data_IF_121742027107
#
_entry.id   IF_121742027107
#
_cell.length_a   1.000
_cell.length_b   1.000
_cell.length_c   1.000
_cell.angle_alpha   90.00
_cell.angle_beta   90.00
_cell.angle_gamma   90.00
#
_symmetry.space_group_name_H-M   'P 1'
#
loop_
_entity.id
_entity.type
_entity.pdbx_description
1 polymer ?
#
# COMPACT_ATOMS: atom_id res chain seq x y z
N UNK A 1 -14.29 -3.37 9.46
CA UNK A 1 -13.31 -3.74 10.47
C UNK A 1 -12.53 -2.78 9.59
N UNK A 2 -11.39 -2.08 10.13
CA UNK A 2 -10.86 -0.78 9.59
C UNK A 2 -9.30 -1.27 8.71
N UNK A 3 -9.02 -2.49 8.71
CA UNK A 3 -7.78 -2.97 8.44
C UNK A 3 -8.28 -3.43 6.69
N UNK A 4 -7.00 -3.34 5.44
CA UNK A 4 -7.34 -3.43 4.63
C UNK A 4 -5.68 -4.31 3.89
N UNK A 5 -6.15 -4.92 3.10
CA UNK A 5 -5.27 -5.87 2.28
C UNK A 5 -5.03 -5.38 0.69
N UNK A 6 -3.79 -5.61 0.36
CA UNK A 6 -3.57 -5.54 -0.88
C UNK A 6 -2.80 -6.85 -1.70
N UNK A 7 -3.15 -7.49 -2.00
CA UNK A 7 -2.54 -8.87 -2.83
C UNK A 7 -1.89 -8.84 -4.11
N UNK A 8 -1.32 -9.23 -4.53
CA UNK A 8 -0.80 -9.21 -6.05
C UNK A 8 -0.01 -10.76 -5.85
N UNK A 9 0.86 -10.96 -7.44
CA UNK A 9 1.32 -12.23 -7.56
C UNK A 9 2.87 -12.18 -6.93
N UNK A 10 3.20 -10.87 -6.24
CA UNK A 10 4.36 -10.57 -5.84
C UNK A 10 4.36 -9.54 -5.11
N UNK A 11 3.08 -8.84 -4.28
CA UNK A 11 3.56 -7.83 -3.52
C UNK A 11 1.97 -8.25 -2.65
N UNK A 12 2.69 -7.85 -1.41
CA UNK A 12 1.55 -7.69 -0.25
C UNK A 12 1.67 -6.63 0.40
N UNK A 13 0.60 -6.46 0.41
CA UNK A 13 0.22 -4.70 2.04
C UNK A 13 -0.76 -4.97 2.89
N UNK A 14 -0.64 -4.77 3.87
CA UNK A 14 -1.62 -5.04 5.15
C UNK A 14 -1.47 -3.46 5.41
N UNK A 15 -2.38 -2.49 6.15
CA UNK A 15 -2.70 -1.32 6.23
C UNK A 15 -3.77 -1.52 7.36
N UNK A 16 -3.77 -0.78 8.74
CA UNK A 16 -4.77 -0.87 10.13
C UNK A 16 -4.85 0.75 10.51
N UNK A 17 -6.13 0.78 10.18
CA UNK A 17 -6.73 1.98 10.07
C UNK A 17 -6.79 2.55 11.39
N UNK A 18 -6.70 3.91 11.50
CA UNK A 18 -6.28 4.50 13.11
C UNK A 18 -7.72 4.68 13.30
N UNK A 19 -8.21 3.59 14.90
CA UNK A 19 -9.65 4.46 15.06
C UNK A 19 -10.19 4.94 15.82
N UNK A 20 -9.02 6.05 16.36
CA UNK A 20 -9.33 7.31 16.97
C UNK A 20 -10.12 8.55 15.97
N UNK A 21 -9.79 8.30 14.69
CA UNK A 21 -10.29 8.94 13.81
C UNK A 21 -12.19 8.70 13.75
N UNK A 22 -12.31 7.75 14.40
CA UNK A 22 -13.81 8.02 14.58
C UNK A 22 -14.49 8.85 16.10
N UNK A 23 -13.67 9.50 16.39
CA UNK A 23 -14.42 10.42 17.11
C UNK A 23 -14.61 11.27 17.04
N UNK A 24 -13.73 11.84 15.39
CA UNK A 24 -14.06 12.98 14.49
C UNK A 24 -14.85 12.52 13.67
N UNK A 25 -15.77 11.05 13.74
CA UNK A 25 -16.91 11.23 12.68
C UNK A 25 -16.22 10.82 11.37
N UNK A 26 -15.01 10.66 11.56
CA UNK A 26 -14.60 9.74 10.11
C UNK A 26 -14.39 8.60 10.26
N UNK A 27 -14.40 7.58 9.28
CA UNK A 27 -14.61 6.41 9.24
C UNK A 27 -13.18 6.26 8.81
N UNK A 28 -12.35 5.28 10.06
CA UNK A 28 -10.77 4.90 9.83
C UNK A 28 -10.55 3.90 8.40
N UNK A 29 -11.57 3.19 8.08
CA UNK A 29 -11.31 2.22 6.57
C UNK A 29 -11.34 2.57 5.13
N UNK A 30 -11.44 4.20 5.51
CA UNK A 30 -11.40 4.75 3.98
C UNK A 30 -10.03 4.98 3.63
N UNK A 31 -9.16 5.51 4.45
CA UNK A 31 -7.81 5.67 4.34
C UNK A 31 -6.57 4.43 4.08
N UNK A 32 -7.20 3.56 5.30
CA UNK A 32 -6.90 1.84 4.74
C UNK A 32 -7.17 1.59 3.30
N UNK A 33 -8.45 1.76 3.22
CA UNK A 33 -8.46 0.97 2.26
C UNK A 33 -8.34 1.35 0.89
N UNK A 34 -8.40 3.14 0.75
CA UNK A 34 -7.31 4.11 -0.42
C UNK A 34 -6.59 3.28 -0.47
N UNK A 35 -5.24 3.74 0.30
CA UNK A 35 -4.29 3.01 0.80
C UNK A 35 -3.73 1.82 -0.46
N UNK A 36 -3.87 0.79 -0.05
CA UNK A 36 -4.27 -0.65 -0.37
C UNK A 36 -4.99 -0.87 -2.21
N UNK A 37 -5.51 -0.14 -1.69
CA UNK A 37 -5.95 -0.22 -3.74
C UNK A 37 -5.34 1.06 -4.46
N UNK A 38 -4.37 2.09 -3.93
CA UNK A 38 -3.91 2.67 -4.75
C UNK A 38 -1.98 1.64 -5.12
N UNK A 39 -1.69 1.43 -4.09
CA UNK A 39 -0.68 0.34 -4.08
C UNK A 39 -1.31 -0.68 -4.83
N UNK A 40 -1.75 -1.24 -4.97
CA UNK A 40 -2.58 -2.62 -6.01
C UNK A 40 -2.08 -2.03 -7.08
N UNK A 41 -2.94 -0.53 -7.23
CA UNK A 41 -2.86 0.25 -8.82
C UNK A 41 -1.55 0.38 -9.05
N UNK A 42 -0.94 1.39 -8.07
CA UNK A 42 0.50 1.59 -8.97
C UNK A 42 1.92 0.26 -9.23
N UNK A 43 1.35 -0.59 -8.56
CA UNK A 43 2.14 -1.99 -8.53
C UNK A 43 1.64 -3.04 -9.44
N UNK A 44 0.74 -2.85 -10.00
CA UNK A 44 0.16 -4.13 -10.63
C UNK A 44 -0.80 -3.30 -12.04
N UNK A 45 -0.64 -1.70 -11.83
CA UNK A 45 -1.39 -1.44 -12.95
C UNK A 45 -2.82 -1.09 -12.55
N UNK A 46 -4.05 -0.58 -13.40
CA UNK A 46 -5.27 -0.79 -12.89
C UNK A 46 -5.61 -1.41 -14.70
N UNK A 47 -7.24 -2.12 -14.84
CA UNK A 47 -7.80 -2.83 -15.84
C UNK A 47 -7.43 -1.79 -16.89
N UNK A 48 -7.64 -0.34 -17.13
CA UNK A 48 -7.36 0.36 -18.20
C UNK A 48 -5.91 1.33 -18.64
N UNK A 49 -4.97 0.83 -17.38
CA UNK A 49 -3.33 1.43 -17.61
C UNK A 49 -2.36 0.18 -16.81
N UNK A 50 -2.06 -0.34 -17.91
CA UNK A 50 -1.24 -1.65 -17.06
C UNK A 50 -0.01 -0.49 -16.17
N UNK A 51 0.34 -1.52 -15.01
CA UNK A 51 1.89 -0.95 -14.84
C UNK A 51 2.70 -0.48 -15.62
N UNK A 52 3.51 0.54 -15.32
CA UNK A 52 4.86 0.74 -15.99
C UNK A 52 5.69 -0.29 -15.39
N UNK A 53 6.11 -1.09 -16.64
CA UNK A 53 7.48 -1.83 -16.04
C UNK A 53 8.95 -1.29 -15.53
N UNK A 54 8.99 0.18 -15.94
CA UNK A 54 9.93 0.58 -14.87
C UNK A 54 9.97 1.29 -13.59
N UNK A 55 8.50 1.25 -13.02
CA UNK A 55 8.32 1.26 -12.09
C UNK A 55 7.92 0.68 -10.87
N UNK A 56 7.73 -0.21 -11.60
CA UNK A 56 7.57 -1.91 -11.17
C UNK A 56 8.92 -2.31 -11.05
N UNK A 57 9.88 -2.42 -11.45
CA UNK A 57 11.58 -2.38 -10.84
C UNK A 57 11.64 -1.08 -9.75
N UNK A 58 11.45 -0.03 -9.78
CA UNK A 58 11.78 0.92 -9.09
C UNK A 58 11.07 0.44 -7.46
N UNK A 59 9.42 -0.19 -7.66
CA UNK A 59 8.87 -0.23 -6.26
C UNK A 59 9.75 -1.48 -6.01
N UNK A 60 10.07 -2.17 -6.84
CA UNK A 60 10.50 -3.66 -6.07
C UNK A 60 11.74 -3.72 -5.33
N UNK A 61 12.48 -2.43 -5.79
CA UNK A 61 14.24 -2.37 -5.05
C UNK A 61 13.58 -1.46 -4.10
N UNK A 62 12.36 -0.72 -3.97
CA UNK A 62 12.35 0.57 -2.75
C UNK A 62 10.36 0.45 -2.51
N UNK A 63 10.10 -0.74 -1.76
CA UNK A 63 8.65 -0.60 -1.25
C UNK A 63 7.98 0.81 -0.62
N UNK A 64 9.19 1.24 0.09
CA UNK A 64 9.09 3.11 0.90
C UNK A 64 8.67 3.72 0.05
N UNK A 65 9.19 3.34 -1.95
CA UNK A 65 8.81 4.85 -2.83
C UNK A 65 7.40 4.27 -2.83
N UNK A 66 7.03 3.16 -3.27
CA UNK A 66 5.72 2.70 -3.31
C UNK A 66 4.66 3.08 -2.04
N UNK A 67 4.86 3.30 -0.70
CA UNK A 67 4.58 3.79 0.31
C UNK A 67 4.51 5.01 0.32
N UNK A 68 5.51 6.20 -0.10
CA UNK A 68 5.22 7.41 -0.17
C UNK A 68 4.16 8.12 -1.39
N UNK A 69 4.47 7.49 -2.61
CA UNK A 69 3.11 7.89 -3.59
C UNK A 69 2.09 7.11 -3.19
N UNK A 70 1.83 6.47 -2.77
CA UNK A 70 0.42 5.72 -2.44
C UNK A 70 -0.04 6.53 -1.62
N UNK A 71 0.83 7.06 -0.54
CA UNK A 71 0.51 7.89 0.80
C UNK A 71 0.03 9.48 -0.17
N UNK A 72 0.66 10.43 -1.06
CA UNK A 72 0.57 11.10 -2.15
C UNK A 72 -0.76 11.36 -2.54
N UNK A 73 -0.79 10.33 -3.27
CA UNK A 73 -2.38 10.03 -4.37
C UNK A 73 -3.39 9.51 -3.04
N UNK A 74 -3.39 9.30 -2.02
CA UNK A 74 -4.48 8.80 -1.22
C UNK A 74 -5.36 10.16 -0.52
N UNK A 75 -5.90 10.72 -0.77
CA UNK A 75 -7.05 12.07 -0.20
C UNK A 75 -7.86 11.79 0.14
N UNK A 76 -8.39 10.52 1.64
CA UNK A 76 -8.97 10.18 2.13
C UNK A 76 -8.79 10.66 3.64
N UNK A 77 -9.44 11.36 4.37
CA UNK A 77 -9.23 12.40 5.72
C UNK A 77 -8.87 10.95 6.55
N UNK A 78 -7.89 10.65 7.14
CA UNK A 78 -7.66 9.34 7.95
C UNK A 78 -6.05 9.05 8.32
N UNK A 79 -5.39 8.19 9.24
CA UNK A 79 -4.58 7.92 8.98
C UNK A 79 -4.28 6.16 9.20
N UNK A 80 -3.42 5.55 8.72
CA UNK A 80 -3.43 3.98 9.28
C UNK A 80 -2.05 3.62 9.25
N UNK A 81 -1.21 2.93 9.94
CA UNK A 81 -0.21 1.72 9.68
C UNK A 81 -0.42 1.13 8.22
N UNK A 82 0.99 0.37 7.82
CA UNK A 82 1.04 -0.35 6.73
C UNK A 82 2.32 -1.01 7.04
N UNK A 83 2.15 -1.90 5.99
CA UNK A 83 3.59 -3.12 5.91
C UNK A 83 2.93 -3.46 4.77
N UNK A 84 4.46 -3.05 3.43
CA UNK A 84 4.45 -3.53 2.11
C UNK A 84 5.44 -4.43 1.99
N UNK A 85 5.09 -5.36 1.49
CA UNK A 85 6.27 -6.94 1.03
C UNK A 85 5.59 -6.96 -0.61
N UNK A 86 7.56 -6.82 -0.99
CA UNK A 86 7.67 -7.08 -2.52
C UNK A 86 8.42 -8.03 -2.98
N UNK A 87 8.05 -9.25 -3.33
CA UNK A 87 8.89 -10.47 -3.76
C UNK A 87 9.56 -9.87 -5.52
N UNK A 88 10.99 -10.01 -5.37
CA UNK A 88 11.44 -9.47 -6.69
C UNK A 88 11.34 -11.09 -7.61
N UNK A 89 10.84 -11.21 -8.51
CA UNK A 89 10.88 -12.37 -9.52
C UNK A 89 12.32 -12.68 -10.23
N UNK A 90 12.98 -11.84 -10.32
CA UNK A 90 13.91 -12.36 -11.00
C UNK A 90 15.44 -12.29 -10.00
N UNK A 91 15.54 -12.71 -8.70
CA UNK A 91 16.23 -12.82 -7.73
C UNK A 91 15.63 -13.11 -6.60
N UNK A 92 16.42 -13.81 -5.47
CA UNK A 92 15.71 -14.50 -4.37
C UNK A 92 16.04 -13.50 -3.40
N UNK A 93 15.20 -12.51 -3.67
CA UNK A 93 14.90 -11.44 -2.94
C UNK A 93 13.46 -11.13 -2.28
N UNK A 94 13.37 -10.55 -0.65
CA UNK A 94 12.24 -9.94 -0.59
C UNK A 94 12.56 -8.62 -0.01
N UNK A 95 11.53 -7.21 -0.41
CA UNK A 95 11.51 -6.04 -0.28
C UNK A 95 10.68 -6.05 0.87
N UNK A 96 10.68 -5.24 1.96
CA UNK A 96 9.81 -4.89 3.07
C UNK A 96 9.67 -2.83 3.21
N UNK A 97 8.57 -2.75 3.50
CA UNK A 97 8.90 -1.82 4.03
C UNK A 97 7.47 -1.30 5.57
N UNK A 98 7.92 -0.95 6.47
CA UNK A 98 6.94 -0.96 7.72
C UNK A 98 6.80 0.32 8.20
N UNK A 99 5.41 1.02 8.39
CA UNK A 99 5.15 2.18 8.79
C UNK A 99 4.31 2.09 9.95
N UNK A 100 4.48 2.28 11.14
CA UNK A 100 4.11 1.84 12.36
C UNK A 100 4.18 0.24 12.70
N UNK A 101 2.76 -0.38 13.72
CA UNK A 101 3.01 -1.92 13.96
C UNK A 101 2.12 -3.01 13.88
N UNK A 102 2.26 -2.75 12.34
CA UNK A 102 1.61 -3.73 11.17
C UNK A 102 2.65 -4.50 11.02
N UNK A 103 4.09 -4.77 11.56
CA UNK A 103 4.67 -5.99 11.26
C UNK A 103 5.27 -6.72 12.54
#
# INVERSE_FOLDING_TARGET
GEDAVAVGNNILCAADGVGGWAESGIDPANYSRRLCNVVDTLFNGSPTKPANEGMNELYTISPKTLLTDAHAQNKEIGSCTAVVVVLDKNAPLLATENLGDSG
#
